data_IF_985048355532
#
_entry.id   IF_985048355532
#
_cell.length_a   1.000
_cell.length_b   1.000
_cell.length_c   1.000
_cell.angle_alpha   90.00
_cell.angle_beta   90.00
_cell.angle_gamma   90.00
#
_symmetry.space_group_name_H-M   'P 1'
#
loop_
_entity.id
_entity.type
_entity.pdbx_description
1 polymer ?
#
# COMPACT_ATOMS: atom_id res chain seq x y z
N UNK A 1 8.94 0.54 -25.16
CA UNK A 1 8.88 1.69 -24.82
C UNK A 1 7.87 2.11 -24.16
N UNK A 2 8.10 3.27 -23.37
CA UNK A 2 7.36 3.72 -21.75
C UNK A 2 6.19 4.01 -22.57
N UNK A 3 4.83 3.76 -22.18
CA UNK A 3 3.59 4.19 -22.98
C UNK A 3 3.48 5.55 -21.78
N UNK A 4 2.91 6.24 -23.17
CA UNK A 4 3.17 7.74 -22.82
C UNK A 4 1.23 7.93 -21.49
N UNK A 5 0.31 7.18 -21.13
CA UNK A 5 -0.48 6.75 -21.00
C UNK A 5 -0.54 6.74 -19.18
N UNK A 6 0.78 6.45 -19.03
CA UNK A 6 1.36 6.72 -17.23
C UNK A 6 0.70 5.81 -16.77
N UNK A 7 0.86 4.65 -17.53
CA UNK A 7 0.57 3.52 -16.78
C UNK A 7 1.64 2.88 -15.77
N UNK A 8 1.27 2.85 -14.33
CA UNK A 8 2.09 2.97 -13.43
C UNK A 8 2.99 1.64 -13.92
N UNK A 9 4.06 1.40 -13.56
CA UNK A 9 4.81 -0.20 -12.99
C UNK A 9 3.87 -0.49 -12.41
N UNK A 10 4.14 -2.29 -12.43
CA UNK A 10 3.26 -2.75 -11.29
C UNK A 10 4.18 -3.60 -10.97
N UNK A 11 4.45 -3.73 -10.00
CA UNK A 11 5.64 -4.72 -8.80
C UNK A 11 4.70 -5.83 -8.21
N UNK A 12 5.45 -6.70 -7.50
CA UNK A 12 5.36 -7.93 -6.64
C UNK A 12 4.91 -7.30 -4.88
N UNK A 13 4.27 -8.06 -4.09
CA UNK A 13 4.05 -7.75 -2.95
C UNK A 13 5.56 -7.40 -1.88
N UNK A 14 6.45 -8.29 -2.67
CA UNK A 14 8.09 -7.95 -1.86
C UNK A 14 8.39 -6.58 -2.21
N UNK A 15 8.15 -6.43 -3.56
CA UNK A 15 8.13 -4.65 -3.73
C UNK A 15 7.72 -3.79 -3.00
N UNK A 16 6.38 -4.34 -2.77
CA UNK A 16 5.32 -3.34 -2.40
C UNK A 16 6.17 -2.96 -0.90
N UNK A 17 6.47 -3.94 -0.28
CA UNK A 17 6.98 -3.79 1.30
C UNK A 17 8.07 -2.93 1.05
N UNK A 18 9.15 -3.29 0.32
CA UNK A 18 10.16 -1.96 0.28
C UNK A 18 9.56 -0.60 0.14
N UNK A 19 8.59 -0.41 -0.72
CA UNK A 19 8.22 1.34 -0.73
C UNK A 19 7.26 1.24 0.43
N UNK A 20 6.78 0.35 1.09
CA UNK A 20 6.37 0.93 2.91
C UNK A 20 7.52 1.56 3.57
N UNK A 21 8.21 0.29 3.64
CA UNK A 21 9.60 0.81 4.23
C UNK A 21 10.25 2.41 3.99
N UNK A 22 10.52 2.56 2.80
CA UNK A 22 10.73 4.03 2.69
C UNK A 22 10.08 5.13 2.70
N UNK A 23 8.76 4.39 3.31
CA UNK A 23 7.35 5.77 3.22
C UNK A 23 6.60 6.27 2.32
N UNK A 24 6.78 5.38 1.58
CA UNK A 24 5.69 5.24 0.26
C UNK A 24 4.34 5.25 0.41
N UNK A 25 3.43 5.46 -0.27
CA UNK A 25 2.00 4.61 -0.30
C UNK A 25 1.84 3.18 -1.95
N UNK A 26 1.42 2.58 -1.38
CA UNK A 26 1.00 1.58 -2.50
C UNK A 26 -0.53 1.31 -2.32
N UNK A 27 -0.57 0.86 -3.84
CA UNK A 27 -2.12 0.08 -3.96
C UNK A 27 -2.09 -0.94 -4.98
N UNK A 28 -2.83 -1.72 -5.18
CA UNK A 28 -3.31 -2.80 -6.34
C UNK A 28 -4.43 -2.53 -7.49
N UNK A 29 -4.04 -2.50 -8.51
CA UNK A 29 -4.59 -1.84 -9.27
C UNK A 29 -6.37 -2.73 -9.17
N UNK A 30 -5.85 -4.11 -8.85
CA UNK A 30 -7.01 -4.75 -8.83
C UNK A 30 -8.12 -4.33 -7.75
N UNK A 31 -7.79 -3.45 -7.12
CA UNK A 31 -8.71 -3.16 -5.82
C UNK A 31 -10.02 -2.21 -6.54
N UNK A 32 -10.95 -2.40 -5.72
CA UNK A 32 -12.25 -1.75 -6.67
C UNK A 32 -12.43 -0.31 -5.84
N UNK A 33 -11.98 -0.43 -4.61
CA UNK A 33 -12.32 1.31 -3.99
C UNK A 33 -10.89 2.15 -4.54
N UNK A 34 -11.81 3.27 -4.82
CA UNK A 34 -11.20 4.78 -5.38
C UNK A 34 -10.28 4.98 -4.41
N UNK A 35 -8.94 5.30 -4.47
CA UNK A 35 -7.55 6.14 -3.80
C UNK A 35 -7.65 5.30 -2.64
N UNK A 36 -8.04 4.04 -2.66
CA UNK A 36 -7.41 2.93 -1.48
C UNK A 36 -5.54 3.02 -1.63
N UNK A 37 -5.15 3.15 0.12
CA UNK A 37 -3.58 3.25 -0.74
C UNK A 37 -3.46 2.43 1.23
N UNK A 38 -2.19 1.36 0.89
CA UNK A 38 -1.54 0.97 1.87
C UNK A 38 -0.16 2.25 2.53
N UNK A 39 0.01 2.53 3.76
CA UNK A 39 1.55 3.25 4.16
C UNK A 39 1.41 2.14 5.75
N UNK A 40 3.03 3.04 5.65
CA UNK A 40 3.43 2.43 7.13
C UNK A 40 3.21 3.09 8.19
N UNK A 41 2.95 3.10 9.49
CA UNK A 41 2.63 3.96 10.26
C UNK A 41 4.44 3.23 11.31
N UNK A 42 5.13 4.51 11.23
CA UNK A 42 6.44 4.15 12.18
C UNK A 42 5.27 5.25 13.83
N UNK A 43 5.59 4.40 14.56
CA UNK A 43 4.80 5.12 16.55
C UNK A 43 6.28 6.34 16.54
N UNK A 44 5.74 7.02 17.45
CA UNK A 44 6.75 8.27 17.84
C UNK A 44 6.37 8.03 19.37
N UNK A 45 6.56 8.85 20.17
CA UNK A 45 6.60 8.64 21.70
C UNK A 45 5.05 9.01 22.15
N UNK A 46 4.26 9.23 20.97
CA UNK A 46 3.19 9.59 21.55
C UNK A 46 2.31 8.85 20.81
N UNK A 47 2.44 7.74 20.42
CA UNK A 47 1.59 6.72 19.65
C UNK A 47 1.26 5.79 20.59
N UNK A 48 -0.11 4.99 20.25
CA UNK A 48 -0.54 4.09 21.12
C UNK A 48 0.70 2.88 20.96
N UNK A 49 0.43 2.11 19.88
CA UNK A 49 1.45 0.95 19.37
C UNK A 49 3.26 1.57 19.39
N UNK A 50 3.35 0.22 19.53
CA UNK A 50 5.06 0.64 20.05
C UNK A 50 5.93 -0.67 18.83
N UNK A 51 5.25 -0.65 17.99
CA UNK A 51 5.89 -1.00 16.63
C UNK A 51 5.30 -0.51 15.18
N UNK A 52 6.23 -0.86 14.01
CA UNK A 52 5.33 -0.37 13.23
C UNK A 52 4.29 -1.17 12.33
N UNK A 53 3.40 -0.88 11.99
CA UNK A 53 2.43 -1.65 11.04
C UNK A 53 1.91 -1.14 10.01
N UNK A 54 1.51 -1.73 9.18
CA UNK A 54 0.62 -1.26 7.89
C UNK A 54 -0.98 -1.09 8.19
N UNK A 55 -1.29 0.17 7.55
CA UNK A 55 -2.77 0.40 7.38
C UNK A 55 -3.20 1.02 6.54
N UNK A 56 -4.70 0.53 6.24
CA UNK A 56 -4.87 1.08 4.75
C UNK A 56 -5.85 2.01 4.83
N UNK A 57 -5.71 3.04 4.04
CA UNK A 57 -6.85 3.77 4.00
C UNK A 57 -8.04 3.64 2.98
N UNK A 58 -9.40 3.13 3.46
CA UNK A 58 -10.33 1.96 2.51
C UNK A 58 -11.08 3.45 1.67
N UNK A 59 -11.89 3.04 1.04
CA UNK A 59 -12.71 3.52 0.06
C UNK A 59 -13.24 4.45 0.80
N UNK A 60 -13.74 4.44 1.98
CA UNK A 60 -15.10 5.19 3.01
C UNK A 60 -13.90 6.56 3.67
N UNK A 61 -12.67 6.59 3.08
CA UNK A 61 -11.75 7.19 4.00
C UNK A 61 -11.42 6.93 5.93
N UNK A 62 -11.56 5.56 5.63
CA UNK A 62 -11.24 5.25 7.31
C UNK A 62 -9.80 4.79 7.03
N UNK A 63 -9.37 4.61 8.29
CA UNK A 63 -7.94 3.93 8.58
C UNK A 63 -7.85 2.56 9.20
N UNK A 64 -7.85 1.50 8.51
CA UNK A 64 -7.55 0.43 9.48
C UNK A 64 -6.63 -0.18 9.21
N UNK A 65 -6.20 -1.18 10.50
CA UNK A 65 -5.21 -2.07 10.44
C UNK A 65 -5.39 -2.96 9.26
N UNK A 66 -4.31 -2.96 8.55
CA UNK A 66 -4.10 -3.95 7.38
C UNK A 66 -3.52 -5.30 7.61
N UNK A 67 -4.28 -6.19 7.35
CA UNK A 67 -4.17 -7.95 7.22
C UNK A 67 -3.99 -8.20 5.79
N UNK A 68 -2.88 -8.93 5.05
CA UNK A 68 -2.74 -9.04 4.31
C UNK A 68 -3.87 -10.38 3.71
N UNK A 69 -4.28 -10.78 2.72
CA UNK A 69 -4.76 -11.93 1.96
C UNK A 69 -3.44 -12.83 1.60
N UNK A 70 -4.13 -14.17 1.20
CA UNK A 70 -3.48 -14.55 0.48
C UNK A 70 -3.14 -13.89 -1.10
N UNK A 71 -4.36 -13.59 -1.96
CA UNK A 71 -4.29 -13.08 -3.00
C UNK A 71 -3.83 -11.57 -2.94
N UNK A 72 -3.76 -10.70 -1.96
CA UNK A 72 -2.71 -9.97 -1.74
C UNK A 72 -1.35 -9.66 -2.18
N UNK A 73 -0.63 -11.19 -1.49
CA UNK A 73 0.40 -11.61 -0.91
C UNK A 73 1.09 -11.81 -2.33
N UNK A 74 0.08 -12.82 -3.38
CA UNK A 74 0.75 -12.93 -4.45
C UNK A 74 0.36 -12.32 -5.66
N UNK A 75 -0.40 -10.97 -5.61
CA UNK A 75 -0.34 -10.19 -6.72
C UNK A 75 0.64 -9.89 -7.67
N UNK A 76 -0.01 -9.72 -8.70
CA UNK A 76 1.78 -8.46 -9.29
C UNK A 76 1.08 -7.65 -10.11
N UNK A 77 0.14 -6.90 -9.26
CA UNK A 77 -0.31 -5.44 -9.94
C UNK A 77 -0.02 -4.34 -8.87
N UNK A 78 1.06 -4.66 -7.58
CA UNK A 78 0.76 -3.77 -6.60
C UNK A 78 1.67 -2.29 -7.76
N UNK A 79 1.37 -1.19 -7.45
CA UNK A 79 2.07 0.19 -7.77
C UNK A 79 1.98 1.06 -6.67
N UNK A 80 2.57 2.38 -6.68
CA UNK A 80 2.95 3.47 -5.99
C UNK A 80 1.42 3.96 -5.99
N UNK A 81 0.82 4.75 -5.32
CA UNK A 81 -0.09 5.46 -4.52
C UNK A 81 0.50 6.65 -4.54
N UNK A 82 -0.64 7.71 -5.41
CA UNK A 82 -0.04 9.11 -4.55
C UNK A 82 -0.74 9.76 -3.18
#
# INVERSE_FOLDING_TARGET
>A
MFNSNKAWPSFTFGEAIKFLKDGLRVTRKGWNGKDMYLELQVPDAHSKMSRPYIYMKTVNDDLVPWVASQTDILAEDWRPAD
#
